data_IF_467995005035
#
_entry.id   IF_467995005035
#
_cell.length_a   1.000
_cell.length_b   1.000
_cell.length_c   1.000
_cell.angle_alpha   90.00
_cell.angle_beta   90.00
_cell.angle_gamma   90.00
#
_symmetry.space_group_name_H-M   'P 1'
#
loop_
_entity.id
_entity.type
_entity.pdbx_description
1 polymer ?
#
# COMPACT_ATOMS: atom_id res chain seq x y z
N UNK A 1 -0.37 -23.99 1.79
CA UNK A 1 -1.50 -23.18 0.76
C UNK A 1 -2.63 -22.48 1.30
N UNK A 2 -2.15 -21.25 2.06
CA UNK A 2 -3.63 -20.82 3.09
C UNK A 2 -2.85 -19.35 3.15
N UNK A 3 -2.82 -18.13 2.77
CA UNK A 3 -2.56 -16.98 3.05
C UNK A 3 -3.36 -16.25 2.47
N UNK A 4 -3.38 -16.30 1.33
CA UNK A 4 -4.49 -15.35 1.11
C UNK A 4 -5.84 -15.55 0.02
N UNK A 5 -6.36 -16.71 0.72
CA UNK A 5 -8.04 -17.41 0.74
C UNK A 5 -8.90 -17.01 1.74
N UNK A 6 -8.12 -15.86 2.24
CA UNK A 6 -9.17 -15.38 3.70
C UNK A 6 -8.53 -13.50 4.03
N UNK A 7 -9.16 -12.35 3.80
CA UNK A 7 -9.20 -11.34 4.31
C UNK A 7 -9.30 -11.57 5.91
N UNK A 8 -8.41 -11.79 6.45
CA UNK A 8 -9.05 -12.21 8.00
C UNK A 8 -9.80 -10.76 8.13
N UNK A 9 -10.95 -11.18 9.53
CA UNK A 9 -11.61 -10.13 9.91
C UNK A 9 -10.31 -9.15 10.38
N UNK A 10 -9.33 -9.39 10.89
CA UNK A 10 -8.41 -8.35 11.46
C UNK A 10 -7.61 -7.72 10.23
N UNK A 11 -7.81 -8.33 9.30
CA UNK A 11 -7.12 -7.38 8.11
C UNK A 11 -7.98 -6.98 7.41
N UNK A 12 -9.73 -7.32 7.13
CA UNK A 12 -10.48 -6.38 6.81
C UNK A 12 -10.88 -5.13 7.78
N UNK A 13 -10.60 -4.94 8.91
CA UNK A 13 -10.49 -3.66 10.11
C UNK A 13 -9.46 -2.77 10.02
N UNK A 14 -8.39 -3.32 9.64
CA UNK A 14 -7.48 -2.20 9.39
C UNK A 14 -6.93 -1.42 7.56
N UNK A 15 -7.63 -2.16 6.61
CA UNK A 15 -7.90 -1.74 5.11
C UNK A 15 -9.63 -0.86 5.46
N UNK A 16 -9.66 -1.26 6.42
CA UNK A 16 -11.47 -0.31 6.37
C UNK A 16 -10.73 0.93 7.47
N UNK A 17 -9.68 1.06 8.33
CA UNK A 17 -9.38 2.05 8.98
C UNK A 17 -8.71 2.88 8.10
N UNK A 18 -7.62 2.31 6.83
CA UNK A 18 -7.38 3.49 5.91
C UNK A 18 -8.14 3.74 5.35
N UNK A 19 -9.02 2.94 4.54
CA UNK A 19 -9.92 4.07 3.96
C UNK A 19 -10.88 5.40 4.18
N UNK A 20 -10.94 4.70 5.32
CA UNK A 20 -11.87 6.17 6.49
C UNK A 20 -10.71 7.02 6.56
N UNK A 21 -9.65 6.82 6.87
CA UNK A 21 -8.67 7.79 6.86
C UNK A 21 -8.20 8.98 5.94
N UNK A 22 -8.55 8.02 4.26
CA UNK A 22 -8.06 8.63 3.02
C UNK A 22 -8.94 9.84 2.77
N UNK A 23 -8.59 10.96 2.17
CA UNK A 23 -9.25 11.68 1.63
C UNK A 23 -8.90 12.26 0.45
N UNK A 24 -8.95 11.31 -0.60
CA UNK A 24 -8.55 11.14 -1.54
C UNK A 24 -10.15 10.19 -2.39
N UNK A 25 -11.05 10.80 -3.23
CA UNK A 25 -11.99 10.28 -3.22
C UNK A 25 -12.57 8.99 -4.06
N UNK A 26 -11.30 8.96 -4.97
CA UNK A 26 -11.25 8.15 -6.07
C UNK A 26 -10.62 6.73 -5.74
N UNK A 27 -9.67 7.18 -4.60
CA UNK A 27 -8.89 5.93 -3.71
C UNK A 27 -9.78 5.35 -2.96
N UNK A 28 -10.37 6.21 -2.37
CA UNK A 28 -11.54 5.04 -1.41
C UNK A 28 -12.60 4.75 -2.28
N UNK A 29 -13.21 5.27 -3.51
CA UNK A 29 -13.81 4.08 -4.33
C UNK A 29 -13.35 2.98 -4.99
N UNK A 30 -11.99 3.11 -5.36
CA UNK A 30 -11.46 1.85 -5.99
C UNK A 30 -10.93 0.74 -4.58
N UNK A 31 -11.13 1.55 -3.63
CA UNK A 31 -10.72 0.75 -2.09
C UNK A 31 -12.02 0.02 -1.55
N UNK A 32 -12.92 0.22 -1.60
CA UNK A 32 -14.36 0.06 -1.83
C UNK A 32 -14.62 -0.77 -2.64
N UNK A 33 -14.58 -0.54 -3.51
CA UNK A 33 -14.57 -1.71 -4.99
C UNK A 33 -13.60 -3.20 -4.69
N UNK A 34 -12.72 -3.07 -4.98
CA UNK A 34 -11.47 -4.11 -4.03
C UNK A 34 -12.27 -4.85 -2.72
N UNK A 35 -12.30 -4.22 -1.99
CA UNK A 35 -12.70 -5.07 -0.78
C UNK A 35 -13.53 -5.81 -0.79
N UNK A 36 -14.71 -5.01 -1.42
CA UNK A 36 -16.16 -5.42 -1.93
C UNK A 36 -15.52 -6.92 -2.80
N UNK A 37 -15.11 -6.98 -4.25
CA UNK A 37 -14.47 -7.98 -4.71
C UNK A 37 -13.82 -9.30 -3.99
N UNK A 38 -12.74 -8.36 -3.13
CA UNK A 38 -12.07 -9.75 -2.23
C UNK A 38 -13.03 -10.43 -1.23
N UNK A 39 -13.71 -9.76 -0.27
CA UNK A 39 -14.95 -10.42 -0.38
C UNK A 39 -15.91 -11.72 -0.68
N UNK A 40 -15.96 -11.01 -2.32
CA UNK A 40 -17.20 -11.98 -3.06
C UNK A 40 -16.12 -13.67 -3.39
N UNK A 41 -14.74 -13.06 -3.70
CA UNK A 41 -13.67 -14.19 -4.21
C UNK A 41 -13.58 -14.96 -3.47
N UNK A 42 -13.54 -14.58 -1.72
CA UNK A 42 -13.36 -15.81 -0.92
C UNK A 42 -13.96 -16.70 -0.40
N UNK A 43 -15.47 -16.12 -1.19
CA UNK A 43 -16.26 -17.73 -1.13
C UNK A 43 -16.45 -18.62 -1.90
N UNK A 44 -15.63 -18.62 -3.43
CA UNK A 44 -15.29 -19.80 -3.91
C UNK A 44 -16.72 -19.64 -4.83
N UNK A 45 -17.39 -18.81 -5.26
CA UNK A 45 -18.06 -19.33 -6.39
C UNK A 45 -18.50 -18.33 -7.54
N UNK A 46 -18.91 -18.20 -8.52
CA UNK A 46 -18.49 -17.38 -9.55
C UNK A 46 -20.41 -16.56 -9.33
N UNK A 47 -20.49 -15.46 -10.28
CA UNK A 47 -21.25 -14.94 -9.97
C UNK A 47 -22.67 -13.98 -8.81
N UNK A 48 -22.18 -12.81 -8.25
CA UNK A 48 -23.21 -12.09 -7.50
C UNK A 48 -23.87 -12.92 -6.37
N UNK A 49 -23.32 -13.16 -5.36
CA UNK A 49 -23.52 -13.69 -4.24
C UNK A 49 -24.63 -12.33 -3.00
N UNK A 50 -25.63 -12.87 -2.58
CA UNK A 50 -26.29 -11.44 -2.00
C UNK A 50 -25.81 -11.59 -0.34
N UNK A 51 -25.49 -13.02 -0.01
CA UNK A 51 -24.61 -13.35 1.38
C UNK A 51 -22.83 -12.37 1.26
N UNK A 52 -22.11 -12.07 0.36
CA UNK A 52 -21.04 -11.41 0.47
C UNK A 52 -21.56 -10.03 0.27
N UNK A 53 -22.66 -9.34 -0.56
CA UNK A 53 -23.22 -8.21 0.03
C UNK A 53 -23.67 -8.07 0.86
N UNK A 54 -23.74 -8.97 1.80
CA UNK A 54 -24.63 -8.94 3.54
C UNK A 54 -23.16 -8.70 4.17
N UNK A 55 -22.39 -9.14 3.79
CA UNK A 55 -20.86 -9.45 4.76
C UNK A 55 -20.02 -8.00 4.52
N UNK A 56 -20.03 -7.88 3.13
CA UNK A 56 -19.43 -6.27 3.25
C UNK A 56 -20.31 -5.49 4.07
N UNK A 57 -21.41 -5.27 3.94
CA UNK A 57 -22.43 -4.34 4.85
C UNK A 57 -22.00 -4.59 6.15
N UNK A 58 -22.33 -5.46 6.74
CA UNK A 58 -21.61 -6.06 7.90
C UNK A 58 -20.63 -5.34 8.92
N UNK A 59 -19.48 -5.49 8.21
CA UNK A 59 -18.07 -5.22 8.69
C UNK A 59 -18.13 -3.84 8.30
N UNK A 60 -18.89 -3.05 7.17
CA UNK A 60 -18.57 -1.63 7.21
C UNK A 60 -19.82 -0.84 8.48
N UNK A 61 -20.91 -1.43 8.83
CA UNK A 61 -21.77 -0.92 10.19
C UNK A 61 -20.80 -1.71 11.67
N UNK A 62 -20.08 -2.38 11.19
CA UNK A 62 -19.27 -2.81 12.33
C UNK A 62 -18.43 -1.81 12.77
N UNK A 63 -17.46 -1.52 11.73
CA UNK A 63 -16.48 -0.08 11.89
C UNK A 63 -16.84 0.94 12.30
N UNK A 64 -17.52 1.41 11.26
CA UNK A 64 -17.95 2.58 11.17
C UNK A 64 -19.11 2.72 12.71
N UNK A 65 -20.26 2.28 12.78
CA UNK A 65 -21.16 2.86 13.29
C UNK A 65 -20.88 1.94 14.83
N UNK A 66 -20.54 0.59 14.87
CA UNK A 66 -20.22 0.54 16.22
C UNK A 66 -19.35 0.87 17.07
N UNK A 67 -18.09 1.10 16.22
CA UNK A 67 -16.60 1.25 16.75
C UNK A 67 -16.30 2.67 16.65
N UNK A 68 -16.73 3.24 15.57
CA UNK A 68 -15.90 4.81 15.59
C UNK A 68 -17.60 5.69 15.37
N UNK A 69 -19.00 5.47 15.85
CA UNK A 69 -19.93 6.03 15.95
C UNK A 69 -20.36 6.91 14.96
N UNK A 70 -19.91 6.79 13.45
CA UNK A 70 -19.99 7.63 12.24
C UNK A 70 -20.37 6.82 11.21
N UNK A 71 -20.83 6.57 10.22
CA UNK A 71 -20.97 6.01 8.53
C UNK A 71 -19.53 5.84 7.85
N UNK A 72 -19.20 4.44 7.64
CA UNK A 72 -17.80 4.20 6.90
C UNK A 72 -18.23 5.40 5.73
N UNK A 73 -17.03 5.76 5.36
CA UNK A 73 -16.92 6.42 4.26
C UNK A 73 -17.65 5.45 2.73
N UNK A 74 -17.25 3.90 2.74
CA UNK A 74 -17.50 3.02 1.84
C UNK A 74 -19.21 2.96 1.74
N UNK A 75 -19.98 3.24 2.88
CA UNK A 75 -21.57 2.99 2.94
C UNK A 75 -22.11 3.93 2.03
N UNK A 76 -21.95 5.11 1.32
CA UNK A 76 -22.30 5.70 1.30
C UNK A 76 -22.27 5.45 -0.36
N UNK A 77 -21.29 4.87 -0.99
CA UNK A 77 -20.92 4.19 -2.01
C UNK A 77 -22.08 2.93 -2.52
N UNK A 78 -22.88 2.72 -3.66
CA UNK A 78 -23.37 1.82 -4.62
C UNK A 78 -22.38 0.96 -5.32
N UNK A 79 -21.98 -0.14 -4.45
CA UNK A 79 -21.08 -1.03 -5.12
C UNK A 79 -21.17 -2.05 -5.93
N UNK A 80 -21.08 -1.42 -7.36
CA UNK A 80 -21.64 -2.29 -8.16
C UNK A 80 -20.31 -2.60 -9.12
N UNK A 81 -19.99 -3.99 -9.29
CA UNK A 81 -19.04 -4.75 -9.91
C UNK A 81 -19.88 -5.17 -10.95
N UNK A 82 -19.13 -4.26 -12.49
CA UNK A 82 -19.32 -4.82 -13.56
C UNK A 82 -18.50 -6.20 -14.05
N UNK A 83 -18.52 -6.82 -14.99
CA UNK A 83 -17.75 -7.62 -15.57
C UNK A 83 -16.35 -7.76 -15.75
N UNK A 84 -16.39 -5.84 -16.65
CA UNK A 84 -14.87 -5.49 -16.55
C UNK A 84 -13.30 -5.07 -15.33
N UNK A 85 -14.64 -4.34 -14.29
CA UNK A 85 -14.32 -4.11 -13.02
C UNK A 85 -13.69 -4.80 -12.09
N UNK A 86 -14.43 -6.43 -12.64
CA UNK A 86 -14.05 -8.17 -11.88
C UNK A 86 -12.59 -8.82 -12.77
N UNK A 87 -12.53 -8.19 -13.91
CA UNK A 87 -11.52 -8.87 -14.60
C UNK A 87 -10.36 -8.26 -14.22
N UNK A 88 -10.21 -6.47 -13.71
CA UNK A 88 -9.16 -5.21 -13.86
C UNK A 88 -8.96 -5.70 -11.97
N UNK A 89 -10.11 -6.36 -11.50
CA UNK A 89 -9.86 -6.62 -9.59
C UNK A 89 -9.42 -7.70 -9.80
N UNK A 90 -9.42 -9.20 -10.52
CA UNK A 90 -8.29 -9.83 -10.25
C UNK A 90 -7.12 -9.75 -10.78
N UNK A 91 -7.00 -9.16 -11.83
CA UNK A 91 -5.28 -9.02 -11.78
C UNK A 91 -4.51 -8.34 -11.01
N UNK A 92 -5.35 -7.48 -9.97
CA UNK A 92 -5.06 -6.44 -8.53
C UNK A 92 -4.21 -7.84 -7.97
N UNK A 93 -4.98 -8.60 -7.85
CA UNK A 93 -5.53 -9.82 -6.60
C UNK A 93 -4.23 -10.40 -7.03
N UNK A 94 -4.32 -11.01 -8.75
CA UNK A 94 -3.13 -11.80 -8.63
C UNK A 94 -1.98 -11.42 -8.41
N UNK A 95 -1.18 -10.21 -9.00
CA UNK A 95 -0.24 -9.22 -8.90
C UNK A 95 0.11 -9.15 -7.32
N UNK A 96 -0.80 -9.16 -5.86
CA UNK A 96 -0.55 -8.90 -4.74
C UNK A 96 -0.40 -10.32 -4.72
N UNK A 97 -0.93 -11.46 -4.68
CA UNK A 97 -0.56 -12.55 -4.44
C UNK A 97 0.64 -13.01 -4.75
N UNK A 98 1.09 -12.89 -6.40
CA UNK A 98 2.59 -13.40 -6.75
C UNK A 98 3.22 -12.17 -6.05
N UNK A 99 3.31 -10.95 -5.28
CA UNK A 99 4.40 -10.70 -5.11
C UNK A 99 4.37 -10.56 -3.44
N UNK A 100 3.31 -11.63 -2.68
CA UNK A 100 3.31 -12.18 -1.78
C UNK A 100 4.18 -13.47 -1.59
N UNK A 101 3.96 -14.20 -2.28
CA UNK A 101 4.53 -15.82 -2.48
C UNK A 101 5.80 -15.73 -2.65
N UNK A 102 6.50 -14.32 -3.34
CA UNK A 102 8.08 -14.07 -2.80
C UNK A 102 8.66 -14.29 -1.64
N UNK A 103 9.96 -15.24 -1.56
CA UNK A 103 10.16 -15.46 -0.20
C UNK A 103 11.48 -14.20 -0.40
N UNK A 104 11.51 -13.32 0.10
CA UNK A 104 12.02 -11.80 0.16
C UNK A 104 13.64 -12.27 0.88
N UNK A 105 13.36 -13.19 1.54
CA UNK A 105 14.37 -14.01 2.38
C UNK A 105 15.74 -14.54 2.38
N UNK A 106 15.25 -14.77 0.41
CA UNK A 106 16.39 -15.65 -0.18
C UNK A 106 16.90 -15.37 -1.19
N UNK A 107 16.71 -14.12 -1.19
CA UNK A 107 17.26 -12.85 -2.22
C UNK A 107 18.25 -12.54 -2.29
N UNK A 108 19.31 -13.31 -1.44
CA UNK A 108 21.01 -12.90 -0.93
C UNK A 108 22.05 -13.79 -2.13
N UNK A 109 21.31 -14.76 -2.90
CA UNK A 109 21.79 -15.40 -4.05
C UNK A 109 21.46 -15.87 -4.73
N UNK A 110 20.06 -15.83 -5.03
CA UNK A 110 19.18 -16.10 -6.49
C UNK A 110 18.41 -15.00 -6.42
N UNK A 111 18.54 -13.67 -5.99
CA UNK A 111 17.48 -13.17 -5.56
C UNK A 111 17.30 -11.59 -7.14
N UNK A 112 18.19 -12.05 -7.85
CA UNK A 112 17.86 -11.18 -9.53
C UNK A 112 16.96 -12.09 -10.32
N UNK A 113 17.23 -12.86 -10.84
CA UNK A 113 16.10 -14.12 -11.19
C UNK A 113 14.61 -13.88 -11.29
N UNK A 114 14.40 -13.84 -9.07
CA UNK A 114 13.70 -13.77 -8.65
C UNK A 114 12.85 -12.46 -8.67
N UNK A 115 13.62 -11.57 -9.00
CA UNK A 115 13.16 -9.89 -9.00
C UNK A 115 12.73 -9.56 -10.72
N UNK A 116 13.90 -10.44 -11.13
CA UNK A 116 13.45 -10.05 -12.70
C UNK A 116 12.04 -10.79 -13.29
N UNK A 117 11.75 -11.97 -12.88
CA UNK A 117 10.63 -12.61 -13.23
C UNK A 117 9.10 -12.20 -12.33
N UNK A 118 9.03 -11.09 -11.38
CA UNK A 118 8.53 -10.45 -10.41
C UNK A 118 8.16 -9.06 -11.95
N UNK A 119 8.92 -8.13 -11.52
CA UNK A 119 9.16 -7.47 -13.19
C UNK A 119 8.27 -7.44 -14.27
N UNK A 120 9.16 -8.88 -15.13
CA UNK A 120 8.97 -9.69 -15.77
C UNK A 120 7.35 -9.81 -15.87
N UNK A 121 6.35 -10.55 -15.04
CA UNK A 121 4.95 -10.67 -14.93
C UNK A 121 4.24 -9.20 -14.43
N UNK A 122 4.70 -8.04 -13.29
CA UNK A 122 4.63 -7.33 -13.48
C UNK A 122 4.15 -5.96 -14.53
N UNK A 123 5.08 -6.01 -15.01
CA UNK A 123 4.83 -5.29 -16.71
C UNK A 123 3.51 -5.77 -17.27
N UNK A 124 3.63 -7.46 -18.01
CA UNK A 124 2.69 -8.35 -17.92
C UNK A 124 0.99 -7.90 -17.55
N UNK A 125 1.02 -7.46 -16.10
CA UNK A 125 -0.15 -7.24 -15.30
C UNK A 125 -0.34 -6.01 -15.57
N UNK A 126 0.20 -4.86 -15.99
CA UNK A 126 0.20 -3.56 -16.20
C UNK A 126 -0.53 -3.42 -17.77
N UNK A 127 0.55 -4.15 -18.59
CA UNK A 127 -0.24 -3.97 -20.07
C UNK A 127 -1.67 -4.08 -20.51
N UNK A 128 -1.72 -5.84 -19.43
CA UNK A 128 -3.20 -6.16 -19.58
C UNK A 128 -3.99 -5.27 -18.67
N UNK A 129 -3.46 -4.51 -17.92
CA UNK A 129 -4.69 -3.54 -17.45
C UNK A 129 -4.50 -2.25 -18.12
N UNK A 130 -3.63 -1.63 -19.06
CA UNK A 130 -3.77 -0.32 -19.85
C UNK A 130 -4.46 -0.98 -21.28
N UNK A 131 -4.18 -2.03 -21.83
CA UNK A 131 -5.11 -2.58 -23.09
C UNK A 131 -6.64 -2.70 -22.19
N UNK A 132 -6.78 -3.00 -20.86
CA UNK A 132 -8.78 -2.79 -20.79
C UNK A 132 -9.10 -1.82 -20.49
N UNK A 133 -8.37 -0.97 -20.07
CA UNK A 133 -8.38 0.86 -20.30
C UNK A 133 -8.73 1.34 -21.39
N UNK A 134 -8.25 1.27 -22.52
CA UNK A 134 -8.27 1.76 -23.24
C UNK A 134 -8.77 0.90 -24.30
N UNK A 135 -9.54 -0.43 -24.41
CA UNK A 135 -10.45 -1.00 -25.28
C UNK A 135 -11.97 -0.42 -24.69
N UNK A 136 -11.95 0.25 -23.07
CA UNK A 136 -13.32 0.51 -22.62
C UNK A 136 -13.44 1.85 -22.44
N UNK A 137 -12.29 2.61 -23.36
CA UNK A 137 -12.14 4.10 -23.49
C UNK A 137 -12.50 4.36 -25.02
N UNK A 138 -12.47 3.45 -25.59
CA UNK A 138 -12.35 3.26 -27.13
C UNK A 138 -14.45 3.04 -27.44
N UNK A 139 -14.54 2.39 -26.60
CA UNK A 139 -15.91 1.68 -26.07
C UNK A 139 -16.87 3.07 -26.15
N UNK A 140 -16.72 3.61 -24.85
CA UNK A 140 -17.67 5.09 -24.28
C UNK A 140 -17.54 5.80 -25.13
N UNK A 141 -16.30 5.88 -26.19
CA UNK A 141 -16.66 7.81 -26.93
C UNK A 141 -17.85 7.58 -28.18
N UNK A 142 -18.78 6.62 -28.26
CA UNK A 142 -19.98 6.79 -29.52
C UNK A 142 -21.00 7.68 -28.38
N UNK A 143 -21.00 7.53 -26.43
CA UNK A 143 -22.24 8.18 -26.05
C UNK A 143 -21.87 9.24 -25.17
N UNK A 144 -21.53 10.00 -25.41
CA UNK A 144 -22.02 12.35 -24.85
C UNK A 144 -20.65 12.88 -24.61
N UNK A 145 -21.14 13.48 -26.24
CA UNK A 145 -20.13 14.91 -25.97
C UNK A 145 -20.46 15.68 -24.54
N UNK A 146 -19.84 15.74 -23.51
CA UNK A 146 -19.55 16.87 -22.44
C UNK A 146 -18.46 17.21 -22.45
N UNK A 147 -17.61 18.16 -22.99
CA UNK A 147 -16.61 19.03 -23.25
C UNK A 147 -15.78 19.09 -21.57
N UNK A 148 -14.82 18.04 -21.68
CA UNK A 148 -13.54 17.83 -20.52
C UNK A 148 -13.57 19.31 -20.59
N UNK A 149 -13.35 20.04 -19.59
CA UNK A 149 -12.60 21.05 -18.46
C UNK A 149 -11.65 20.65 -18.13
N UNK A 150 -10.44 20.97 -19.26
CA UNK A 150 -9.12 20.89 -18.82
C UNK A 150 -9.15 21.60 -17.30
N UNK A 151 -9.27 21.05 -16.00
CA UNK A 151 -8.88 21.84 -14.98
C UNK A 151 -7.47 21.61 -14.86
N UNK A 152 -6.71 22.32 -15.18
CA UNK A 152 -5.37 22.16 -14.82
C UNK A 152 -5.40 22.57 -12.85
N UNK A 153 -5.58 21.22 -12.35
CA UNK A 153 -5.17 21.01 -11.19
C UNK A 153 -3.92 21.13 -10.88
N UNK A 154 -3.52 22.37 -11.39
CA UNK A 154 -2.22 22.72 -10.53
C UNK A 154 -1.92 22.55 -8.74
N UNK A 155 -1.44 21.18 -9.11
CA UNK A 155 -0.65 20.80 -7.92
C UNK A 155 0.11 21.64 -7.02
N UNK A 156 -0.23 22.53 -6.04
CA UNK A 156 0.81 23.67 -5.12
C UNK A 156 1.22 22.69 -4.00
N UNK A 157 2.45 21.42 -4.62
CA UNK A 157 2.78 20.99 -3.26
C UNK A 157 3.42 22.50 -2.38
N UNK A 158 2.76 22.24 -1.16
CA UNK A 158 3.41 22.91 -0.12
C UNK A 158 4.36 22.27 0.44
N UNK A 159 5.95 22.25 -0.02
CA UNK A 159 6.96 21.80 -0.18
C UNK A 159 7.65 22.00 1.35
N UNK A 160 6.75 22.88 2.43
CA UNK A 160 7.24 23.08 3.60
C UNK A 160 6.86 22.09 4.50
N UNK A 161 5.79 21.33 3.87
CA UNK A 161 5.31 20.31 4.70
C UNK A 161 5.63 19.33 4.98
N UNK A 162 7.00 18.65 4.17
CA UNK A 162 7.87 17.53 3.83
C UNK A 162 8.88 17.68 4.92
N UNK A 163 9.91 19.51 4.71
CA UNK A 163 10.91 19.49 4.98
C UNK A 163 10.55 19.79 6.80
N UNK A 164 9.30 20.34 6.98
CA UNK A 164 9.08 20.68 8.85
C UNK A 164 9.00 19.55 9.32
N UNK A 165 8.04 18.32 8.81
CA UNK A 165 8.05 17.06 9.14
C UNK A 165 10.10 16.11 9.57
N UNK A 166 10.78 16.28 8.04
CA UNK A 166 11.82 15.80 7.89
C UNK A 166 12.51 16.60 9.61
N UNK A 167 12.57 17.58 9.73
CA UNK A 167 13.12 18.55 10.64
C UNK A 167 12.76 17.93 12.07
N UNK A 168 11.31 17.76 12.09
CA UNK A 168 10.95 17.41 13.35
C UNK A 168 11.41 16.14 13.73
N UNK A 169 11.73 14.96 12.63
CA UNK A 169 12.26 13.37 12.95
C UNK A 169 13.74 13.28 13.07
N UNK A 170 14.69 14.17 12.54
CA UNK A 170 15.56 14.18 12.87
C UNK A 170 16.24 14.67 13.99
N UNK A 171 15.29 16.09 14.43
CA UNK A 171 15.58 16.73 15.38
C UNK A 171 14.71 15.76 17.06
N UNK A 172 13.86 14.68 16.48
CA UNK A 172 13.61 13.60 17.81
C UNK A 172 14.40 13.04 17.70
N UNK A 173 14.99 12.55 16.87
CA UNK A 173 15.72 11.12 16.72
C UNK A 173 17.10 11.63 17.13
N UNK A 174 17.75 12.96 17.00
CA UNK A 174 18.93 13.17 17.90
C UNK A 174 19.18 13.43 19.36
N UNK A 175 18.11 14.02 19.91
CA UNK A 175 17.58 13.93 21.14
C UNK A 175 17.69 12.55 21.57
N UNK A 176 16.74 11.69 21.13
CA UNK A 176 17.39 10.44 21.37
C UNK A 176 18.53 9.50 21.75
N UNK A 177 19.10 9.60 20.59
CA UNK A 177 20.02 9.03 20.58
C UNK A 177 21.86 9.96 21.51
N UNK A 178 20.91 11.31 21.65
CA UNK A 178 21.60 12.21 22.77
C UNK A 178 21.80 11.63 24.39
N UNK A 179 20.41 11.33 24.57
CA UNK A 179 19.97 10.44 25.68
C UNK A 179 20.50 8.89 26.20
N UNK A 180 20.31 8.20 24.85
CA UNK A 180 20.84 6.91 24.96
C UNK A 180 22.31 7.21 24.97
N UNK A 181 23.10 8.16 24.49
CA UNK A 181 24.76 8.33 24.56
C UNK A 181 25.08 8.67 25.86
N UNK A 182 24.47 9.60 26.27
CA UNK A 182 24.45 10.15 27.64
C UNK A 182 24.14 9.33 29.03
N UNK A 183 22.93 8.92 29.14
CA UNK A 183 22.49 8.28 30.24
C UNK A 183 22.11 6.53 30.29
N UNK A 184 22.59 6.09 29.30
CA UNK A 184 22.67 4.73 29.02
C UNK A 184 23.85 4.18 29.43
N UNK A 185 23.85 2.91 29.99
CA UNK A 185 24.68 1.70 29.99
C UNK A 185 25.82 1.86 28.74
N UNK A 186 25.64 2.12 27.62
CA UNK A 186 25.92 1.46 26.28
C UNK A 186 26.46 3.17 25.61
N UNK A 187 25.73 4.26 26.16
CA UNK A 187 27.53 5.58 25.78
C UNK A 187 28.81 5.02 25.75
N UNK A 188 29.34 4.70 27.00
CA UNK A 188 30.68 4.32 27.33
C UNK A 188 31.22 3.15 26.16
N UNK A 189 30.31 2.12 26.09
CA UNK A 189 30.59 1.17 25.24
C UNK A 189 30.72 1.71 23.63
N UNK A 190 29.91 2.16 23.07
CA UNK A 190 29.39 2.96 21.94
C UNK A 190 31.16 4.31 21.63
N UNK A 191 31.32 5.37 22.70
CA UNK A 191 32.41 6.00 22.40
C UNK A 191 33.35 5.23 22.27
N UNK A 192 33.66 3.54 23.62
CA UNK A 192 35.12 3.18 23.14
C UNK A 192 35.30 2.32 21.68
N UNK A 193 34.30 1.92 21.10
CA UNK A 193 34.60 1.55 19.78
C UNK A 193 34.07 2.32 18.86
N UNK A 194 34.12 3.60 18.67
CA UNK A 194 34.27 4.67 18.08
C UNK A 194 36.22 5.44 18.24
N UNK A 195 36.26 5.30 19.10
CA UNK A 195 38.10 5.49 19.94
C UNK A 195 38.66 4.73 19.17
N UNK A 196 38.46 3.45 19.25
CA UNK A 196 39.25 1.75 18.66
C UNK A 196 38.89 1.67 17.38
N UNK A 197 38.12 2.34 16.57
CA UNK A 197 38.00 2.69 15.17
C UNK A 197 38.81 3.29 14.69
N UNK A 198 39.06 4.94 15.36
CA UNK A 198 39.60 5.95 14.86
C UNK A 198 40.67 5.73 14.73
N UNK A 199 41.62 4.61 16.07
CA UNK A 199 42.77 4.91 16.60
C UNK A 199 43.39 3.99 15.57
N UNK A 200 42.47 2.23 14.84
CA UNK A 200 42.66 2.16 13.56
C UNK A 200 43.15 2.57 12.10
N UNK A 201 41.92 3.56 11.95
CA UNK A 201 42.30 4.24 11.17
C UNK A 201 43.51 5.53 10.83
N UNK A 202 43.76 5.59 11.97
CA UNK A 202 44.87 6.57 12.22
C UNK A 202 46.29 5.54 11.67
N UNK A 203 46.09 4.48 12.42
CA UNK A 203 47.71 3.41 12.42
C UNK A 203 47.14 3.02 10.55
N UNK A 204 46.24 2.65 10.03
CA UNK A 204 46.41 2.69 8.82
C UNK A 204 47.36 3.72 7.92
N UNK A 205 46.76 5.01 8.29
CA UNK A 205 47.12 6.15 7.70
C UNK A 205 48.75 6.39 8.13
N UNK A 206 49.60 6.30 9.23
CA UNK A 206 50.56 6.11 9.51
C UNK A 206 51.55 4.98 9.18
N UNK A 207 50.86 4.09 8.70
CA UNK A 207 51.35 3.41 7.56
C UNK A 207 51.81 3.13 5.60
N UNK A 208 51.12 4.25 5.63
CA UNK A 208 50.94 4.71 4.19
C UNK A 208 52.01 5.54 3.98
N UNK A 209 52.40 6.22 5.17
CA UNK A 209 53.83 7.58 4.92
C UNK A 209 55.12 6.37 4.79
#
# INVERSE_FOLDING_TARGET
>A
MDKFKNMSPSCTFLFLSELQSMNHETLIEAGCNYLYYSLENNGGGTYYNQENTNLFYKFLTVYGESLLKIPHKCKSRNVFITMSDSIILKLIDDMYTEYNSLNWRKMGEVGENILMNFYSKADFFISQYNEHIETNEMASSEIRGIPVSEKENSCKTNILFPIVVTFVVTTLSSILLFIFFKFTAFGPSLIYKIFMKRNYWCDIDEKRK
#
